data_IF_581433528230
#
_entry.id   IF_581433528230
#
_cell.length_a   1.000
_cell.length_b   1.000
_cell.length_c   1.000
_cell.angle_alpha   90.00
_cell.angle_beta   90.00
_cell.angle_gamma   90.00
#
_symmetry.space_group_name_H-M   'P 1'
#
loop_
_entity.id
_entity.type
_entity.pdbx_description
1 polymer ?
#
# COMPACT_ATOMS: atom_id res chain seq x y z
N UNK A 1 -41.21 3.20 -9.17
CA UNK A 1 -40.18 2.26 -9.37
C UNK A 1 -39.09 1.54 -8.27
N UNK A 2 -38.66 0.24 -8.78
CA UNK A 2 -38.01 -0.16 -7.47
C UNK A 2 -36.32 0.59 -7.58
N UNK A 3 -36.47 1.07 -8.99
CA UNK A 3 -34.80 1.85 -8.82
C UNK A 3 -34.57 2.92 -7.91
N UNK A 4 -36.10 3.75 -7.10
CA UNK A 4 -35.85 4.85 -6.69
C UNK A 4 -35.63 4.00 -5.39
N UNK A 5 -36.19 3.05 -4.53
CA UNK A 5 -35.52 3.08 -3.59
C UNK A 5 -34.55 2.53 -2.89
N UNK A 6 -33.60 1.81 -4.29
CA UNK A 6 -32.31 1.71 -3.59
C UNK A 6 -31.00 2.86 -4.17
N UNK A 7 -31.90 4.13 -4.73
CA UNK A 7 -31.13 5.49 -4.97
C UNK A 7 -31.35 6.40 -3.56
N UNK A 8 -32.56 6.01 -2.49
CA UNK A 8 -32.92 6.30 -1.52
C UNK A 8 -31.80 5.52 -0.02
N UNK A 9 -31.20 4.60 -0.29
CA UNK A 9 -29.94 3.91 0.19
C UNK A 9 -28.93 4.60 0.89
N UNK A 10 -28.61 5.29 1.97
CA UNK A 10 -27.25 5.89 2.39
C UNK A 10 -26.29 4.89 2.26
N UNK A 11 -25.42 4.70 0.88
CA UNK A 11 -24.45 3.94 0.78
C UNK A 11 -23.30 4.88 1.58
N UNK A 12 -22.71 3.92 2.35
CA UNK A 12 -21.47 4.94 2.90
C UNK A 12 -20.40 3.23 3.47
N UNK A 13 -19.51 3.47 2.67
CA UNK A 13 -18.56 2.11 3.01
C UNK A 13 -17.66 2.74 4.30
N UNK A 14 -17.15 1.92 4.75
CA UNK A 14 -16.29 1.94 5.86
C UNK A 14 -15.07 1.50 5.93
N UNK A 15 -13.97 1.43 5.50
CA UNK A 15 -12.63 0.72 5.17
C UNK A 15 -12.03 0.26 5.89
N UNK A 16 -11.21 -1.00 6.08
CA UNK A 16 -10.52 -1.45 7.09
C UNK A 16 -8.92 -1.64 6.67
N UNK A 17 -8.48 -2.14 7.61
CA UNK A 17 -6.46 -2.69 7.21
C UNK A 17 -6.55 -3.63 5.94
N UNK A 18 -7.65 -4.73 5.97
CA UNK A 18 -7.80 -5.42 4.82
C UNK A 18 -7.83 -5.00 3.80
N UNK A 19 -9.15 -4.14 3.51
CA UNK A 19 -9.11 -2.94 2.08
C UNK A 19 -7.99 -2.19 2.12
N UNK A 20 -7.21 -1.75 2.52
CA UNK A 20 -5.97 -1.26 2.43
C UNK A 20 -4.98 -1.89 1.80
N UNK A 21 -4.84 -3.38 2.73
CA UNK A 21 -3.47 -3.93 1.60
C UNK A 21 -4.57 -4.27 0.23
N UNK A 22 -5.70 -4.84 0.12
CA UNK A 22 -6.27 -5.18 -0.77
C UNK A 22 -5.95 -3.93 -2.16
N UNK A 23 -6.04 -2.35 -1.81
CA UNK A 23 -6.38 -1.16 -2.86
C UNK A 23 -4.84 -1.38 -3.01
N UNK A 24 -4.14 -1.52 -1.99
CA UNK A 24 -2.11 -1.68 -2.00
C UNK A 24 -1.89 -2.57 -3.23
N UNK A 25 -2.43 -4.26 -2.83
CA UNK A 25 -1.80 -4.81 -4.40
C UNK A 25 -2.86 -4.37 -5.68
N UNK A 26 -3.65 -3.67 -5.82
CA UNK A 26 -3.94 -3.13 -6.85
C UNK A 26 -3.28 -2.33 -7.73
N UNK A 27 -2.91 -1.28 -6.67
CA UNK A 27 -2.10 -0.54 -7.17
C UNK A 27 -0.60 -0.53 -7.92
N UNK A 28 -0.36 -1.17 -6.69
CA UNK A 28 0.98 -2.36 -7.23
C UNK A 28 0.84 -2.93 -8.48
N UNK A 29 -0.31 -3.66 -8.92
CA UNK A 29 -0.32 -4.61 -9.99
C UNK A 29 -0.44 -3.28 -11.04
N UNK A 30 -1.04 -2.13 -11.07
CA UNK A 30 -1.58 -1.18 -11.73
C UNK A 30 0.10 -0.49 -12.19
N UNK A 31 0.93 -0.04 -11.20
CA UNK A 31 2.58 0.20 -11.34
C UNK A 31 3.10 -0.93 -12.30
N UNK A 32 3.22 -2.23 -11.81
CA UNK A 32 3.85 -3.21 -12.28
C UNK A 32 3.44 -3.45 -14.01
N UNK A 33 2.14 -2.71 -14.16
CA UNK A 33 1.52 -3.01 -15.38
C UNK A 33 1.52 -1.57 -15.88
N UNK A 34 2.35 -0.21 -15.74
CA UNK A 34 2.12 0.80 -16.74
C UNK A 34 2.57 0.86 -17.97
N UNK A 35 2.73 0.08 -18.20
CA UNK A 35 2.93 0.31 -19.78
C UNK A 35 1.48 -0.20 -21.25
N UNK A 36 0.16 -1.06 -20.10
CA UNK A 36 -0.52 -0.79 -20.55
C UNK A 36 -1.77 0.33 -19.58
N UNK A 37 -1.43 0.02 -17.98
CA UNK A 37 -2.67 1.48 -17.26
C UNK A 37 -1.87 2.32 -17.22
N UNK A 38 -2.37 3.50 -17.82
CA UNK A 38 -1.82 4.63 -18.00
C UNK A 38 -2.24 5.89 -16.82
N UNK A 39 -3.66 5.25 -16.54
CA UNK A 39 -4.78 6.47 -15.94
C UNK A 39 -5.41 5.59 -14.46
N UNK A 40 -5.26 5.36 -13.84
CA UNK A 40 -5.99 4.32 -12.13
C UNK A 40 -6.67 5.82 -11.10
N UNK A 41 -7.99 5.92 -11.56
CA UNK A 41 -8.67 6.70 -10.44
C UNK A 41 -9.54 5.98 -9.63
N UNK A 42 -9.95 6.39 -8.18
CA UNK A 42 -10.50 5.59 -7.30
C UNK A 42 -12.42 6.93 -6.97
N UNK A 43 -13.12 6.19 -7.41
CA UNK A 43 -13.95 6.92 -7.34
C UNK A 43 -14.70 6.59 -5.58
N UNK A 44 -15.52 7.65 -5.12
CA UNK A 44 -15.46 9.27 -5.10
C UNK A 44 -13.98 9.75 -3.81
N UNK A 45 -13.71 10.74 -3.83
CA UNK A 45 -12.78 11.20 -2.96
C UNK A 45 -13.59 11.33 -1.71
N UNK A 46 -14.74 12.00 -1.30
CA UNK A 46 -15.44 12.21 -0.58
C UNK A 46 -16.41 11.67 -0.26
N UNK A 47 -16.72 10.74 1.12
CA UNK A 47 -17.95 10.44 1.37
C UNK A 47 -18.67 9.29 0.29
N UNK A 48 -19.46 8.27 0.85
CA UNK A 48 -20.01 7.68 0.25
C UNK A 48 -19.28 6.27 -0.15
N UNK A 49 -18.06 5.97 -0.60
CA UNK A 49 -16.98 4.98 -1.00
C UNK A 49 -15.80 5.53 -0.74
N UNK A 50 -15.63 6.58 0.09
CA UNK A 50 -14.53 7.53 0.18
C UNK A 50 -12.79 7.08 0.67
N UNK A 51 -12.43 7.80 -0.26
CA UNK A 51 -10.90 7.89 0.54
C UNK A 51 -10.92 8.98 2.00
N UNK A 52 -11.91 9.82 1.89
CA UNK A 52 -11.80 10.41 2.51
C UNK A 52 -13.27 10.49 3.41
N UNK A 53 -13.53 10.54 4.88
CA UNK A 53 -14.85 10.84 5.52
C UNK A 53 -14.95 11.84 6.14
N UNK A 54 -16.14 12.81 5.74
CA UNK A 54 -16.72 13.73 6.49
C UNK A 54 -17.82 13.65 7.04
N UNK A 55 -18.23 14.42 8.10
CA UNK A 55 -19.23 14.52 9.03
C UNK A 55 -19.63 16.64 8.65
N UNK A 56 -21.34 16.34 8.61
CA UNK A 56 -21.67 18.05 8.63
C UNK A 56 -21.21 18.68 10.01
N UNK A 57 -21.17 19.79 9.41
CA UNK A 57 -20.20 20.88 10.34
C UNK A 57 -18.95 20.12 11.19
N UNK A 58 -18.19 18.98 10.86
CA UNK A 58 -17.81 18.62 11.65
C UNK A 58 -16.81 18.14 11.28
N UNK A 59 -15.73 17.04 12.31
CA UNK A 59 -14.52 16.36 11.39
C UNK A 59 -14.53 15.82 10.01
N UNK A 60 -13.23 15.99 9.65
CA UNK A 60 -12.94 14.85 8.49
C UNK A 60 -11.79 13.58 8.81
N UNK A 61 -11.70 12.58 8.33
CA UNK A 61 -10.56 11.82 8.07
C UNK A 61 -10.50 10.88 7.62
N UNK A 62 -9.49 10.31 7.05
CA UNK A 62 -8.78 9.55 5.86
C UNK A 62 -9.14 7.87 6.94
N UNK A 63 -9.60 7.04 5.62
CA UNK A 63 -9.81 5.74 5.27
C UNK A 63 -8.75 5.10 5.44
N UNK A 64 -8.54 3.53 5.36
CA UNK A 64 -7.09 2.74 5.70
C UNK A 64 -6.99 2.87 3.90
N UNK A 65 -7.51 3.16 2.82
CA UNK A 65 -7.51 2.87 1.90
C UNK A 65 -6.90 4.57 1.43
N UNK A 66 -7.04 5.49 1.62
CA UNK A 66 -6.50 6.72 1.41
C UNK A 66 -4.61 6.52 1.56
N UNK A 67 -4.36 6.07 2.50
CA UNK A 67 -2.69 5.59 2.75
C UNK A 67 -1.90 4.98 1.63
N UNK A 68 -2.46 3.94 0.78
CA UNK A 68 -1.83 3.06 -0.70
C UNK A 68 -1.58 4.53 -1.85
N UNK A 69 -3.05 5.23 -2.06
CA UNK A 69 -3.67 5.85 -2.99
C UNK A 69 -2.24 6.88 -2.68
N UNK A 70 -2.36 7.59 -1.78
CA UNK A 70 -1.39 9.19 -1.02
C UNK A 70 0.20 8.35 -1.37
N UNK A 71 0.77 7.64 -1.23
CA UNK A 71 1.95 6.82 -1.87
C UNK A 71 2.16 6.83 -3.00
N UNK A 72 1.17 5.75 -3.91
CA UNK A 72 1.18 5.73 -4.76
C UNK A 72 1.33 7.28 -5.64
N UNK A 73 0.48 7.87 -5.32
CA UNK A 73 0.37 9.45 -5.90
C UNK A 73 1.45 10.22 -6.57
N UNK A 74 1.95 9.95 -5.23
CA UNK A 74 2.94 11.01 -4.53
C UNK A 74 4.39 10.28 -5.56
N UNK A 75 4.80 9.15 -4.87
CA UNK A 75 5.96 8.50 -4.80
C UNK A 75 5.96 7.07 -6.30
N UNK A 76 4.92 7.00 -6.63
CA UNK A 76 4.58 5.87 -7.80
C UNK A 76 4.78 6.93 -9.43
N UNK A 77 5.44 8.17 -9.37
CA UNK A 77 6.47 8.56 -10.56
C UNK A 77 7.04 8.58 -10.94
N UNK A 78 7.08 8.03 -12.32
CA UNK A 78 8.99 7.57 -12.61
C UNK A 78 8.88 6.55 -14.13
N UNK A 79 9.66 5.39 -13.74
CA UNK A 79 9.99 4.10 -14.06
C UNK A 79 9.46 3.03 -13.47
N UNK A 80 8.72 2.27 -13.64
CA UNK A 80 7.92 1.15 -12.96
C UNK A 80 9.77 -0.27 -13.11
N UNK A 81 9.79 -0.29 -11.88
CA UNK A 81 10.93 -1.72 -12.28
C UNK A 81 10.25 -2.94 -12.18
N UNK A 82 10.92 -3.54 -13.43
CA UNK A 82 10.05 -4.98 -13.48
C UNK A 82 10.97 -5.98 -12.12
N UNK A 83 9.84 -5.88 -10.77
CA UNK A 83 10.53 -7.15 -9.73
C UNK A 83 10.23 -8.80 -10.02
N UNK A 84 11.47 -9.62 -10.06
CA UNK A 84 11.40 -10.58 -9.72
C UNK A 84 11.14 -11.20 -7.78
N UNK A 85 9.84 -11.16 -7.43
CA UNK A 85 9.86 -11.37 -5.88
C UNK A 85 9.78 -12.81 -5.83
N UNK A 86 10.62 -13.52 -5.33
CA UNK A 86 11.21 -15.12 -4.40
C UNK A 86 10.32 -15.12 -2.98
N UNK A 87 8.77 -15.31 -2.78
CA UNK A 87 8.84 -15.77 -1.82
C UNK A 87 7.69 -16.81 -1.40
N UNK A 88 7.43 -17.27 0.01
CA UNK A 88 6.56 -18.35 0.24
C UNK A 88 5.23 -18.10 -0.79
N UNK A 89 4.66 -19.43 -0.23
CA UNK A 89 3.58 -19.32 -1.34
C UNK A 89 2.36 -20.01 -0.89
N UNK A 90 0.58 -19.46 -1.01
CA UNK A 90 -0.26 -20.13 -0.42
C UNK A 90 -1.18 -20.27 -1.48
N UNK A 91 -1.99 -21.52 -1.45
CA UNK A 91 -3.38 -21.59 -2.34
C UNK A 91 -4.14 -21.32 -2.39
N UNK A 92 -5.77 -20.89 -2.92
CA UNK A 92 -6.98 -20.78 -2.03
C UNK A 92 -7.69 -21.17 -3.22
N UNK A 93 -9.09 -22.02 -2.56
CA UNK A 93 -10.16 -22.56 -3.39
C UNK A 93 -10.32 -21.18 -5.58
N UNK A 94 -9.63 -20.15 -4.99
CA UNK A 94 -10.00 -19.25 -6.34
C UNK A 94 -8.38 -19.59 -7.10
N UNK A 95 -7.27 -19.30 -6.63
CA UNK A 95 -5.72 -19.48 -7.03
C UNK A 95 -4.96 -20.37 -6.49
N UNK A 96 -4.09 -21.23 -6.99
CA UNK A 96 -2.89 -21.69 -6.59
C UNK A 96 -1.47 -20.64 -7.05
N UNK A 97 -0.47 -21.16 -6.05
CA UNK A 97 1.09 -20.99 -6.01
C UNK A 97 0.79 -19.26 -5.66
N UNK A 98 0.14 -18.03 -5.23
CA UNK A 98 -0.50 -17.01 -4.53
C UNK A 98 1.32 -16.24 -3.97
N UNK A 99 1.92 -15.43 -4.06
CA UNK A 99 2.67 -15.47 -3.22
C UNK A 99 2.36 -14.43 -1.96
N UNK A 100 2.71 -14.76 -0.86
CA UNK A 100 2.87 -14.05 0.49
C UNK A 100 3.19 -12.47 0.42
N UNK A 101 4.28 -12.07 -0.53
CA UNK A 101 4.78 -10.84 -0.65
C UNK A 101 4.24 -10.18 -2.01
N UNK A 102 3.35 -9.25 -2.22
CA UNK A 102 3.23 -8.42 -3.12
C UNK A 102 3.98 -6.98 -3.19
N UNK A 103 4.74 -6.63 -4.03
CA UNK A 103 5.46 -5.50 -4.56
C UNK A 103 5.51 -4.76 -6.05
N UNK A 104 5.40 -3.47 -5.80
CA UNK A 104 5.85 -2.75 -6.97
C UNK A 104 7.29 -1.73 -6.42
N UNK A 105 7.98 -1.33 -7.60
CA UNK A 105 9.02 -0.65 -7.50
C UNK A 105 9.31 0.74 -8.37
N UNK A 106 9.37 1.54 -7.71
CA UNK A 106 9.65 3.02 -9.08
C UNK A 106 10.70 4.10 -8.90
N UNK A 107 11.33 4.11 -10.32
CA UNK A 107 12.85 5.03 -9.93
C UNK A 107 12.44 6.28 -10.43
N UNK A 108 12.73 7.36 -9.89
CA UNK A 108 12.39 9.03 -9.94
C UNK A 108 13.37 9.03 -10.30
N UNK A 109 14.28 9.05 -12.01
CA UNK A 109 15.35 10.36 -11.94
C UNK A 109 15.56 11.55 -11.93
N UNK A 110 14.08 12.43 -12.30
CA UNK A 110 14.38 13.72 -11.54
C UNK A 110 14.39 14.15 -10.25
N UNK A 111 13.39 13.62 -9.27
CA UNK A 111 13.45 13.39 -8.11
C UNK A 111 14.64 12.56 -7.51
N UNK A 112 15.54 11.56 -8.17
CA UNK A 112 16.70 10.70 -7.57
C UNK A 112 16.10 10.01 -6.46
N UNK A 113 15.34 9.49 -7.05
CA UNK A 113 14.87 8.30 -5.87
C UNK A 113 14.61 6.97 -6.15
N UNK A 114 14.07 6.35 -5.38
CA UNK A 114 13.81 4.77 -5.26
C UNK A 114 12.80 4.40 -4.63
N UNK A 115 11.06 4.61 -4.63
CA UNK A 115 9.94 3.91 -4.14
C UNK A 115 10.03 2.77 -4.21
N UNK A 116 9.56 2.13 -2.65
CA UNK A 116 9.06 0.32 -3.20
C UNK A 116 7.73 0.11 -2.10
N UNK A 117 6.35 -0.45 -3.03
CA UNK A 117 5.61 -0.65 -2.39
C UNK A 117 5.17 -1.84 -2.16
N UNK A 118 5.31 -2.62 -0.47
CA UNK A 118 5.29 -3.61 -0.58
C UNK A 118 4.45 -4.50 0.82
N UNK A 119 3.74 -5.88 0.27
CA UNK A 119 2.51 -6.00 1.27
C UNK A 119 2.98 -7.36 1.36
N UNK A 120 2.83 -7.54 2.73
CA UNK A 120 2.96 -9.23 3.58
C UNK A 120 1.19 -9.01 3.93
N UNK A 121 1.05 -10.25 2.91
CA UNK A 121 -0.48 -10.84 2.64
C UNK A 121 -0.73 -12.12 3.82
N UNK A 122 0.66 -12.55 4.25
CA UNK A 122 0.37 -13.70 5.33
C UNK A 122 -0.15 -13.32 6.89
N UNK A 123 -0.89 -14.14 6.78
CA UNK A 123 -2.34 -13.73 8.57
C UNK A 123 -1.43 -14.26 9.78
N UNK A 124 0.01 -15.17 9.48
CA UNK A 124 0.81 -15.62 10.35
C UNK A 124 1.66 -15.56 11.10
N UNK A 125 2.80 -15.28 9.65
CA UNK A 125 4.33 -14.99 9.87
C UNK A 125 4.23 -13.59 9.14
N UNK A 126 5.55 -13.28 9.81
CA UNK A 126 6.77 -12.05 9.17
C UNK A 126 7.33 -12.84 8.50
N UNK A 127 7.95 -12.01 6.94
CA UNK A 127 8.74 -11.98 6.09
C UNK A 127 9.93 -11.47 5.93
N UNK A 128 10.56 -12.06 5.99
CA UNK A 128 12.25 -11.67 5.64
C UNK A 128 12.22 -11.46 4.50
N UNK A 129 13.23 -9.84 3.99
CA UNK A 129 13.16 -9.58 2.62
C UNK A 129 14.79 -9.81 2.14
N UNK A 130 14.93 -9.75 1.24
CA UNK A 130 16.58 -9.00 0.94
C UNK A 130 16.34 -8.69 -0.80
N UNK A 131 16.63 -7.79 -0.38
CA UNK A 131 16.88 -6.43 -1.77
C UNK A 131 18.12 -6.48 -2.58
N UNK A 132 17.97 -7.32 -3.68
CA UNK A 132 18.86 -7.39 -4.80
C UNK A 132 19.14 -5.55 -5.13
N UNK A 133 20.06 -5.29 -4.81
CA UNK A 133 19.97 -3.63 -4.99
C UNK A 133 21.66 -3.30 -5.60
N UNK A 134 22.39 -4.42 -6.01
CA UNK A 134 24.00 -4.05 -6.21
C UNK A 134 23.93 -3.55 -7.32
N UNK A 135 23.30 -2.94 -8.18
CA UNK A 135 23.38 -2.39 -9.72
C UNK A 135 22.53 -1.14 -9.62
N UNK A 136 21.99 -0.99 -8.83
CA UNK A 136 21.18 0.70 -8.08
C UNK A 136 22.40 1.30 -7.77
N UNK A 137 22.34 2.97 -7.40
CA UNK A 137 23.46 3.62 -7.40
C UNK A 137 22.51 4.31 -6.25
N UNK A 138 22.51 3.65 -5.15
CA UNK A 138 21.42 3.90 -3.47
C UNK A 138 22.35 4.57 -2.53
N UNK A 139 21.62 5.43 -2.25
CA UNK A 139 23.11 6.56 -1.13
C UNK A 139 22.27 6.06 0.43
N UNK A 140 21.17 6.21 0.87
CA UNK A 140 20.40 5.94 1.90
C UNK A 140 18.88 5.78 1.92
N UNK A 141 18.37 5.20 2.78
CA UNK A 141 16.99 5.51 3.28
C UNK A 141 16.45 7.20 3.35
N UNK A 142 15.49 7.56 2.82
CA UNK A 142 15.15 8.66 3.06
C UNK A 142 14.04 8.92 3.99
N UNK A 143 12.86 7.69 3.51
CA UNK A 143 11.69 7.76 4.52
C UNK A 143 11.46 5.91 4.79
N UNK A 144 10.79 5.54 5.77
CA UNK A 144 9.85 4.44 5.80
C UNK A 144 8.97 4.03 6.34
N UNK A 145 7.53 3.96 6.13
CA UNK A 145 6.46 3.71 6.87
C UNK A 145 6.41 2.71 6.64
N UNK A 146 5.18 2.07 7.89
CA UNK A 146 4.34 0.96 7.61
C UNK A 146 3.04 1.27 8.10
N UNK A 147 1.99 0.24 7.63
CA UNK A 147 0.81 0.66 7.81
C UNK A 147 0.85 -1.26 8.28
N UNK A 148 0.44 -1.67 9.85
CA UNK A 148 -0.49 -2.83 10.16
C UNK A 148 -1.12 -2.48 11.44
N UNK A 149 -2.07 -3.38 11.83
CA UNK A 149 -2.53 -3.38 13.25
C UNK A 149 -3.00 -5.10 13.34
N UNK A 150 -2.90 -5.19 14.92
CA UNK A 150 -3.51 -6.52 15.45
C UNK A 150 -5.20 -7.08 15.23
N UNK A 151 -5.82 -6.42 14.58
CA UNK A 151 -7.16 -6.62 13.98
C UNK A 151 -7.01 -6.15 12.59
N UNK A 152 -7.36 -7.02 11.70
CA UNK A 152 -7.10 -6.74 10.07
C UNK A 152 -8.73 -5.57 10.00
N UNK A 153 -9.37 -6.54 10.65
CA UNK A 153 -11.01 -5.30 10.71
C UNK A 153 -11.05 -4.14 11.37
N UNK A 154 -9.53 -3.41 12.07
CA UNK A 154 -9.50 -2.15 12.27
C UNK A 154 -9.93 -1.10 11.48
N UNK A 155 -10.55 0.09 11.44
CA UNK A 155 -11.25 1.66 10.14
C UNK A 155 -10.82 2.44 11.59
N UNK A 156 -11.00 3.81 10.79
CA UNK A 156 -10.80 4.78 11.06
C UNK A 156 -12.34 5.16 10.79
N UNK A 157 -12.55 5.54 12.03
CA UNK A 157 -14.08 6.30 12.61
C UNK A 157 -13.66 7.62 13.31
N UNK A 158 -15.03 8.28 13.22
CA UNK A 158 -14.95 9.73 13.84
C UNK A 158 -14.89 10.09 15.06
N UNK A 159 -14.53 8.41 15.97
CA UNK A 159 -14.32 8.19 17.24
C UNK A 159 -12.60 8.13 17.34
N UNK A 160 -12.27 7.16 16.37
CA UNK A 160 -10.76 6.81 16.10
C UNK A 160 -10.53 7.16 14.88
N UNK A 161 -10.20 8.50 14.47
CA UNK A 161 -9.57 8.53 12.59
C UNK A 161 -8.33 8.50 12.48
N UNK A 162 -7.61 7.84 13.53
CA UNK A 162 -6.34 7.55 13.47
C UNK A 162 -5.90 6.24 13.73
N UNK A 163 -6.77 5.30 14.37
CA UNK A 163 -6.58 3.44 14.27
C UNK A 163 -5.56 3.13 13.31
N UNK A 164 -5.98 3.38 11.59
CA UNK A 164 -4.54 2.52 10.73
C UNK A 164 -4.45 3.95 9.85
N UNK A 165 -3.24 4.13 10.42
CA UNK A 165 -2.35 4.94 10.13
C UNK A 165 -1.11 4.78 9.61
N UNK A 166 -0.08 5.36 8.52
CA UNK A 166 1.10 5.03 8.57
C UNK A 166 1.78 5.40 9.87
N UNK A 167 3.04 5.02 10.26
CA UNK A 167 3.57 5.02 10.91
C UNK A 167 5.04 5.05 10.72
N UNK A 168 6.19 5.98 11.37
CA UNK A 168 7.64 5.57 10.73
C UNK A 168 8.20 4.53 11.51
N UNK A 169 8.81 3.85 10.51
CA UNK A 169 9.55 2.72 10.91
C UNK A 169 11.25 2.40 10.69
N UNK A 170 11.78 1.83 11.08
CA UNK A 170 13.15 1.17 10.67
C UNK A 170 13.78 0.01 10.41
N UNK A 171 12.70 -0.68 10.05
CA UNK A 171 12.76 -2.33 9.52
C UNK A 171 13.61 -2.56 8.58
N UNK A 172 13.85 -1.17 7.97
CA UNK A 172 14.51 -1.76 6.75
C UNK A 172 15.83 -1.08 6.94
N UNK A 173 16.77 -2.15 6.75
CA UNK A 173 18.13 -1.34 7.03
C UNK A 173 19.15 -2.06 6.09
N UNK A 174 20.46 -1.44 5.44
CA UNK A 174 21.26 -1.87 5.17
C UNK A 174 22.48 -2.48 6.29
N UNK A 175 22.91 -3.93 5.22
CA UNK A 175 23.44 -4.85 5.98
C UNK A 175 24.61 -4.89 4.60
N UNK A 176 26.07 -4.36 4.84
CA UNK A 176 26.75 -4.38 4.09
C UNK A 176 26.28 -3.29 2.77
N UNK A 177 26.21 -3.97 1.91
CA UNK A 177 25.67 -3.64 0.33
C UNK A 177 24.22 -3.96 -0.03
N UNK A 178 23.62 -4.90 0.93
CA UNK A 178 22.42 -5.20 0.76
C UNK A 178 21.54 -4.65 1.60
N UNK A 179 19.83 -3.97 0.99
CA UNK A 179 18.99 -3.84 2.00
C UNK A 179 18.07 -4.67 2.44
N UNK A 180 18.11 -5.01 3.69
CA UNK A 180 17.41 -5.97 4.39
C UNK A 180 16.06 -5.35 5.33
N UNK A 181 15.11 -6.07 5.36
CA UNK A 181 13.57 -5.62 5.90
C UNK A 181 12.81 -7.00 6.46
N UNK A 182 12.38 -6.72 7.53
CA UNK A 182 11.69 -7.92 8.38
C UNK A 182 10.27 -7.28 8.38
N UNK A 183 9.13 -7.62 7.43
CA UNK A 183 8.02 -7.12 7.36
C UNK A 183 6.97 -7.83 8.36
N UNK A 184 6.68 -7.19 9.16
CA UNK A 184 5.40 -8.28 9.77
C UNK A 184 4.33 -8.91 8.98
N UNK A 185 3.38 -9.41 9.56
CA UNK A 185 2.45 -10.14 8.95
C UNK A 185 1.41 -8.64 8.57
N UNK A 186 0.54 -9.39 7.45
CA UNK A 186 -0.67 -8.21 7.86
C UNK A 186 -0.41 -6.86 7.03
N UNK A 187 0.57 -6.56 6.40
CA UNK A 187 1.04 -5.19 6.28
C UNK A 187 1.01 -4.48 5.43
N UNK A 188 1.31 -2.95 4.80
CA UNK A 188 2.11 -2.55 3.68
C UNK A 188 3.14 -1.77 4.34
N UNK A 189 4.42 -1.91 3.66
CA UNK A 189 5.49 -1.08 3.90
C UNK A 189 5.54 -0.08 2.69
N UNK A 190 5.91 1.17 3.19
CA UNK A 190 6.90 1.89 2.03
C UNK A 190 7.76 2.38 2.56
N UNK A 191 8.85 2.67 1.37
CA UNK A 191 10.41 2.63 1.21
C UNK A 191 10.77 3.46 0.06
N UNK A 192 11.74 4.95 1.06
CA UNK A 192 11.92 5.89 -0.60
C UNK A 192 13.58 6.14 0.47
N UNK A 193 14.23 5.74 -0.62
CA UNK A 193 15.90 5.40 -1.25
C UNK A 193 15.98 7.08 -1.82
N UNK A 194 17.36 7.60 -1.43
CA UNK A 194 17.78 8.07 -2.97
C UNK A 194 18.79 7.44 -3.63
N UNK A 195 18.77 7.83 -4.76
CA UNK A 195 20.21 7.33 -5.83
C UNK A 195 21.05 8.58 -5.87
N UNK A 196 21.66 8.45 -6.47
CA UNK A 196 22.68 9.58 -7.41
C UNK A 196 22.23 10.31 -8.45
#
# INVERSE_FOLDING_TARGET
GLGDVYKRQILQDQYNLLDCLLVGTVLNTFINNSHVVKIACMAQLVNVIPAISTVKNGISWRQSVYYPLYFASLYGRGESLQLKINSPKYSSDIADDVNYVDASAVINEEEKTLSFFIINRSEDESVDLDFDINNLPIIKIIDQQIINHTNIYASNTINKPNEIVPKKTNIATFQKENLIAKIPKLSYLFILLKIK
#
